data_IF_157627605487
#
_entry.id   IF_157627605487
#
_cell.length_a   1.000
_cell.length_b   1.000
_cell.length_c   1.000
_cell.angle_alpha   90.00
_cell.angle_beta   90.00
_cell.angle_gamma   90.00
#
_symmetry.space_group_name_H-M   'P 1'
#
loop_
_entity.id
_entity.type
_entity.pdbx_description
1 polymer ?
#
# COMPACT_ATOMS: atom_id res chain seq x y z
N UNK A 1 -5.21 5.92 37.70
CA UNK A 1 -4.33 7.50 37.34
C UNK A 1 -2.96 7.32 37.52
N UNK A 2 -2.15 7.53 36.91
CA UNK A 2 -0.37 6.77 36.95
C UNK A 2 0.07 8.41 36.83
N UNK A 3 0.10 9.14 37.84
CA UNK A 3 0.54 10.29 38.07
C UNK A 3 2.10 10.05 37.89
N UNK A 4 2.93 10.73 36.76
CA UNK A 4 4.21 10.72 36.27
C UNK A 4 4.61 12.09 37.25
N UNK A 5 5.60 11.33 38.41
CA UNK A 5 6.62 12.49 38.87
C UNK A 5 7.45 13.32 38.27
N UNK A 6 6.96 14.83 38.65
CA UNK A 6 7.86 15.88 37.79
C UNK A 6 9.11 15.52 37.71
N UNK A 7 10.59 14.85 38.97
CA UNK A 7 11.30 14.45 38.37
C UNK A 7 11.73 13.27 37.12
N UNK A 8 10.73 12.69 36.78
CA UNK A 8 11.01 11.76 35.69
C UNK A 8 10.95 12.26 34.44
N UNK A 9 9.65 13.13 34.37
CA UNK A 9 9.41 14.08 33.51
C UNK A 9 10.44 14.36 33.07
N UNK A 10 11.25 15.15 34.07
CA UNK A 10 12.83 16.18 33.61
C UNK A 10 13.65 15.31 33.20
N UNK A 11 13.76 14.45 33.66
CA UNK A 11 14.69 12.89 33.56
C UNK A 11 14.87 12.61 31.79
N UNK A 12 13.26 12.74 31.37
CA UNK A 12 13.07 12.31 30.49
C UNK A 12 13.10 13.39 29.23
N UNK A 13 12.92 14.30 29.48
CA UNK A 13 13.04 14.97 28.60
C UNK A 13 14.57 15.39 28.71
N UNK A 14 15.40 16.23 29.50
CA UNK A 14 16.92 16.13 29.10
C UNK A 14 17.45 14.76 28.37
N UNK A 15 17.26 13.39 28.53
CA UNK A 15 17.78 12.48 28.00
C UNK A 15 17.38 12.33 26.27
N UNK A 16 16.06 12.91 26.09
CA UNK A 16 15.99 13.26 24.85
C UNK A 16 16.56 14.53 24.03
N UNK A 17 16.88 15.29 24.90
CA UNK A 17 17.60 16.78 24.19
C UNK A 17 18.63 16.43 24.06
N UNK A 18 19.19 15.47 25.17
CA UNK A 18 20.84 14.80 25.14
C UNK A 18 21.33 13.87 23.76
N UNK A 19 20.36 13.26 23.34
CA UNK A 19 20.12 12.57 21.98
C UNK A 19 19.64 13.11 20.75
N UNK A 20 19.11 14.16 21.11
CA UNK A 20 18.68 15.13 19.37
C UNK A 20 19.68 15.71 19.44
N UNK A 21 20.94 16.53 20.97
CA UNK A 21 21.99 17.21 20.54
C UNK A 21 22.89 16.26 19.88
N UNK A 22 23.58 14.97 20.53
CA UNK A 22 24.58 14.42 20.11
C UNK A 22 24.60 14.07 18.38
N UNK A 23 22.96 13.36 18.07
CA UNK A 23 22.71 13.08 16.74
C UNK A 23 23.06 14.27 15.93
N UNK A 24 22.26 15.62 16.12
CA UNK A 24 22.97 17.03 15.43
C UNK A 24 24.40 16.91 15.53
N UNK A 25 25.32 16.70 16.46
CA UNK A 25 26.69 16.73 16.81
C UNK A 25 27.38 16.28 15.56
N UNK A 26 26.61 14.71 15.83
CA UNK A 26 27.31 14.01 15.13
C UNK A 26 27.14 13.68 13.45
N UNK A 27 26.28 14.44 13.02
CA UNK A 27 25.68 14.72 11.85
C UNK A 27 26.69 15.84 11.22
N UNK A 28 27.07 16.73 11.80
CA UNK A 28 27.80 18.18 11.85
C UNK A 28 29.08 17.69 11.79
N UNK A 29 29.59 16.37 12.31
CA UNK A 29 30.80 16.28 12.10
C UNK A 29 31.56 15.38 11.47
N UNK A 30 30.50 14.70 10.55
CA UNK A 30 30.88 13.50 9.24
C UNK A 30 31.04 14.23 8.11
N UNK A 31 32.51 14.33 7.71
CA UNK A 31 32.84 14.55 6.44
C UNK A 31 32.45 13.88 5.22
N UNK A 32 31.28 14.52 4.71
CA UNK A 32 30.89 13.48 3.45
C UNK A 32 31.20 13.89 2.31
N UNK A 33 32.00 14.46 1.90
CA UNK A 33 33.38 14.09 0.79
C UNK A 33 34.03 13.25 0.36
N UNK A 34 33.99 12.02 1.36
CA UNK A 34 34.42 11.36 0.89
C UNK A 34 33.59 9.76 1.11
N UNK A 35 32.36 10.07 1.44
CA UNK A 35 30.96 8.95 1.31
C UNK A 35 30.77 9.07 -0.22
N UNK A 36 30.40 7.85 -0.80
CA UNK A 36 30.00 7.16 -1.81
C UNK A 36 28.75 7.88 -2.10
N UNK A 37 28.98 8.73 -3.14
CA UNK A 37 27.57 9.23 -4.05
C UNK A 37 26.53 8.15 -3.27
N UNK A 38 25.46 7.30 -2.74
CA UNK A 38 24.37 6.09 -3.08
C UNK A 38 23.12 7.26 -3.56
N UNK A 39 23.52 7.52 -4.77
CA UNK A 39 21.87 7.71 -5.26
C UNK A 39 21.28 6.54 -4.70
N UNK A 40 20.08 6.96 -4.31
CA UNK A 40 18.93 6.12 -4.02
C UNK A 40 18.48 5.02 -4.96
N UNK A 41 19.11 3.87 -5.13
CA UNK A 41 18.95 2.41 -5.92
C UNK A 41 17.16 2.78 -5.11
N UNK A 42 16.27 3.29 -6.77
CA UNK A 42 15.12 3.13 -6.89
C UNK A 42 14.70 1.73 -6.75
N UNK A 43 14.05 0.95 -6.37
CA UNK A 43 13.34 -0.32 -6.38
C UNK A 43 12.57 -0.13 -7.28
N UNK A 44 13.48 0.14 -8.82
CA UNK A 44 12.10 0.19 -9.60
C UNK A 44 11.00 -0.84 -10.27
N UNK A 45 11.38 -2.31 -9.63
CA UNK A 45 10.20 -2.94 -10.12
C UNK A 45 10.19 -4.57 -9.65
N UNK A 46 8.94 -5.19 -9.09
CA UNK A 46 8.86 -6.27 -8.08
C UNK A 46 8.00 -6.86 -9.41
N UNK A 47 8.06 -8.25 -9.41
CA UNK A 47 7.06 -9.08 -10.11
C UNK A 47 6.76 -10.37 -9.08
N UNK A 48 5.72 -10.60 -9.04
CA UNK A 48 5.16 -11.75 -8.53
C UNK A 48 3.84 -12.44 -9.08
N UNK A 49 3.78 -13.84 -8.57
CA UNK A 49 2.17 -14.53 -8.94
C UNK A 49 1.58 -15.08 -7.88
N UNK A 50 0.48 -14.79 -7.75
CA UNK A 50 0.21 -15.76 -6.74
C UNK A 50 -1.43 -16.96 -7.04
N UNK A 51 -1.45 -17.82 -6.94
CA UNK A 51 -3.14 -18.25 -7.27
C UNK A 51 -3.81 -18.75 -5.74
N UNK A 52 -5.11 -18.15 -5.94
CA UNK A 52 -6.16 -17.60 -4.70
C UNK A 52 -7.43 -18.69 -5.52
N UNK A 53 -7.65 -18.90 -4.61
CA UNK A 53 -9.51 -20.40 -4.54
C UNK A 53 -10.45 -19.38 -4.71
N UNK A 54 -10.62 -18.22 -5.46
CA UNK A 54 -11.51 -17.66 -5.80
C UNK A 54 -11.69 -17.56 -7.42
N UNK A 55 -13.14 -17.84 -7.86
CA UNK A 55 -13.67 -17.34 -9.68
C UNK A 55 -12.65 -16.01 -9.94
N UNK A 56 -12.30 -15.76 -11.38
CA UNK A 56 -11.79 -15.00 -11.74
C UNK A 56 -12.92 -13.90 -12.32
N UNK A 57 -13.86 -13.65 -12.05
CA UNK A 57 -14.67 -12.74 -12.38
C UNK A 57 -14.75 -11.83 -10.81
N UNK A 58 -14.89 -12.63 -10.16
CA UNK A 58 -15.06 -12.19 -8.64
C UNK A 58 -14.24 -11.70 -7.57
N UNK A 59 -13.11 -12.21 -7.84
CA UNK A 59 -11.85 -11.46 -7.26
C UNK A 59 -11.65 -10.21 -8.39
N UNK A 60 -12.01 -10.39 -9.98
CA UNK A 60 -11.48 -9.02 -10.31
C UNK A 60 -12.42 -8.03 -9.63
N UNK A 61 -14.07 -8.44 -9.72
CA UNK A 61 -14.93 -7.50 -9.48
C UNK A 61 -14.92 -6.56 -8.15
N UNK A 62 -14.45 -7.21 -7.13
CA UNK A 62 -14.07 -6.99 -5.54
C UNK A 62 -12.45 -6.23 -6.19
N UNK A 63 -11.68 -6.49 -6.26
CA UNK A 63 -10.43 -5.73 -6.89
C UNK A 63 -10.95 -4.56 -7.59
N UNK A 64 -11.89 -4.28 -8.71
CA UNK A 64 -12.08 -3.62 -9.10
C UNK A 64 -13.28 -2.36 -8.50
N UNK A 65 -14.05 -2.65 -6.94
CA UNK A 65 -14.64 -1.89 -6.33
C UNK A 65 -13.95 -0.56 -5.72
N UNK A 66 -13.33 0.22 -6.52
CA UNK A 66 -12.68 0.94 -5.64
C UNK A 66 -13.41 1.87 -4.17
N UNK A 67 -14.15 2.18 -4.54
CA UNK A 67 -15.12 2.63 -3.54
C UNK A 67 -15.06 1.89 -1.93
N UNK A 68 -15.13 0.65 -1.88
CA UNK A 68 -14.59 -0.21 -0.54
C UNK A 68 -13.50 -0.26 -0.60
N UNK A 69 -12.75 0.29 -0.61
CA UNK A 69 -11.12 -0.04 -0.26
C UNK A 69 -11.08 0.03 0.97
N UNK A 70 -11.28 1.30 1.15
CA UNK A 70 -11.46 1.58 2.84
C UNK A 70 -12.17 0.33 3.97
N UNK A 71 -12.86 -0.42 3.47
CA UNK A 71 -13.49 -1.28 3.91
C UNK A 71 -13.17 -2.84 4.04
N UNK A 72 -12.37 -2.83 2.65
CA UNK A 72 -11.43 -4.33 2.64
C UNK A 72 -10.01 -4.03 3.03
N UNK A 73 -9.53 -3.06 2.50
CA UNK A 73 -8.22 -2.09 3.38
C UNK A 73 -7.91 -1.39 4.10
N UNK A 74 -8.70 -1.37 5.27
CA UNK A 74 -8.81 -0.54 6.53
C UNK A 74 -7.53 0.13 7.19
N UNK A 75 -6.40 -0.74 6.76
CA UNK A 75 -5.48 -0.76 7.39
C UNK A 75 -4.20 0.14 6.01
N UNK A 76 -4.69 0.07 4.97
CA UNK A 76 -3.84 0.43 3.86
C UNK A 76 -4.60 2.08 3.48
N UNK A 77 -5.98 2.12 3.19
CA UNK A 77 -7.01 3.16 2.27
C UNK A 77 -7.69 3.60 3.44
N UNK A 78 -7.45 5.03 3.97
CA UNK A 78 -8.46 5.55 4.65
C UNK A 78 -9.42 6.63 3.95
N UNK A 79 -9.12 7.10 2.91
CA UNK A 79 -10.58 7.12 2.21
C UNK A 79 -10.11 6.97 0.46
N UNK A 80 -11.49 6.72 -0.16
CA UNK A 80 -11.25 7.36 -1.37
C UNK A 80 -12.33 7.99 -1.47
N UNK A 81 -12.14 8.90 -2.93
CA UNK A 81 -13.06 10.05 -3.33
C UNK A 81 -13.27 9.70 -5.19
N UNK A 82 -14.19 9.31 -5.50
CA UNK A 82 -13.72 9.00 -7.30
C UNK A 82 -13.65 10.61 -7.64
N UNK A 83 -13.11 11.12 -8.00
CA UNK A 83 -13.14 12.32 -9.03
C UNK A 83 -13.95 12.48 -9.93
N UNK A 84 -13.21 11.59 -11.21
CA UNK A 84 -13.98 11.25 -12.85
C UNK A 84 -13.95 9.41 -12.44
N UNK A 85 -15.51 8.71 -13.21
CA UNK A 85 -15.67 7.71 -14.20
C UNK A 85 -15.97 7.61 -15.07
N UNK A 86 -15.45 6.38 -15.87
CA UNK A 86 -15.88 5.99 -17.23
C UNK A 86 -16.47 4.55 -17.51
N UNK A 87 -16.57 3.99 -18.51
CA UNK A 87 -16.83 2.61 -17.93
C UNK A 87 -15.46 1.75 -17.74
N UNK A 88 -14.39 2.26 -18.11
CA UNK A 88 -12.52 1.25 -17.86
C UNK A 88 -11.79 2.10 -17.47
N UNK A 89 -11.96 3.34 -16.92
CA UNK A 89 -11.31 3.96 -16.34
C UNK A 89 -12.09 5.04 -15.05
N UNK A 90 -10.66 4.99 -13.86
CA UNK A 90 -11.27 5.75 -12.45
C UNK A 90 -10.30 6.70 -12.65
N UNK A 91 -10.43 8.05 -11.85
CA UNK A 91 -9.58 9.10 -11.47
C UNK A 91 -10.09 9.22 -10.20
N UNK A 92 -9.30 8.74 -8.96
CA UNK A 92 -9.21 8.90 -7.62
C UNK A 92 -8.78 9.44 -7.09
N UNK A 93 -9.00 10.38 -6.19
CA UNK A 93 -8.26 10.85 -4.55
C UNK A 93 -8.32 9.98 -3.85
N UNK A 94 -7.19 9.02 -3.44
CA UNK A 94 -6.83 8.08 -2.49
C UNK A 94 -6.10 8.45 -1.31
N UNK A 95 -6.65 8.59 -0.20
CA UNK A 95 -5.54 8.76 1.02
C UNK A 95 -5.27 7.57 1.68
N UNK A 96 -3.98 7.10 1.44
CA UNK A 96 -3.12 5.82 2.05
C UNK A 96 -2.29 6.26 3.33
N UNK A 97 -2.05 5.00 3.82
CA UNK A 97 -1.25 5.16 5.45
C UNK A 97 -0.90 3.64 5.06
N UNK A 98 0.62 3.92 5.55
CA UNK A 98 1.19 2.59 5.60
C UNK A 98 2.42 3.03 6.51
N UNK A 99 2.43 1.88 7.53
CA UNK A 99 3.61 1.98 8.79
C UNK A 99 3.41 3.44 9.54
N UNK A 100 2.14 4.28 10.26
CA UNK A 100 2.05 5.12 10.63
C UNK A 100 2.57 6.56 9.52
N UNK A 101 2.76 6.44 8.46
CA UNK A 101 2.91 6.98 7.17
C UNK A 101 1.76 7.59 6.31
N UNK A 102 1.10 8.97 6.70
CA UNK A 102 0.13 8.74 5.44
C UNK A 102 0.36 9.75 4.50
N UNK A 103 -0.28 9.20 3.21
CA UNK A 103 0.14 10.53 1.65
C UNK A 103 -1.34 10.49 1.10
N UNK A 104 -1.79 11.77 0.36
CA UNK A 104 -2.64 11.43 -0.54
C UNK A 104 -2.38 11.77 -1.89
N UNK A 105 -3.05 10.54 -2.69
CA UNK A 105 -2.60 10.20 -3.99
C UNK A 105 -3.88 10.12 -4.81
N UNK A 106 -3.14 10.99 -6.02
CA UNK A 106 -4.40 11.07 -7.15
C UNK A 106 -3.58 9.76 -8.43
N UNK A 107 -4.98 8.63 -8.26
CA UNK A 107 -4.64 7.56 -8.98
C UNK A 107 -5.60 7.23 -10.13
N UNK A 108 -5.18 7.21 -11.21
CA UNK A 108 -5.63 6.59 -12.01
C UNK A 108 -6.11 5.08 -12.13
N UNK A 109 -7.34 4.13 -12.53
CA UNK A 109 -7.58 3.27 -12.35
C UNK A 109 -7.94 2.94 -13.52
N UNK A 110 -7.58 2.00 -14.54
CA UNK A 110 -7.74 1.50 -15.77
C UNK A 110 -7.86 -0.24 -15.85
N UNK A 111 -9.60 -0.39 -16.14
CA UNK A 111 -10.13 -1.61 -15.77
C UNK A 111 -10.35 -2.28 -17.42
N UNK A 112 -9.80 -3.76 -17.53
CA UNK A 112 -9.42 -4.43 -18.76
C UNK A 112 -10.25 -5.60 -18.08
N UNK A 113 -11.98 -5.73 -18.04
CA UNK A 113 -12.75 -6.48 -17.53
C UNK A 113 -12.46 -7.92 -17.46
N UNK A 114 -12.04 -8.60 -16.27
CA UNK A 114 -11.35 -9.79 -15.71
C UNK A 114 -10.31 -10.56 -16.79
N UNK A 115 -9.14 -9.30 -17.34
CA UNK A 115 -8.33 -9.42 -17.70
C UNK A 115 -6.74 -9.19 -17.15
N UNK A 116 -6.68 -7.66 -16.72
CA UNK A 116 -6.04 -6.50 -16.81
C UNK A 116 -6.42 -5.70 -15.27
N UNK A 117 -6.15 -5.01 -14.08
CA UNK A 117 -6.28 -3.91 -13.55
C UNK A 117 -5.24 -3.26 -13.16
N UNK A 118 -4.74 -2.17 -14.18
CA UNK A 118 -3.83 -1.45 -14.33
C UNK A 118 -4.00 0.10 -13.16
N UNK A 119 -3.43 0.35 -12.35
CA UNK A 119 -3.34 0.82 -11.16
C UNK A 119 -1.83 2.48 -11.39
N UNK A 120 -2.22 3.95 -12.19
CA UNK A 120 -1.26 4.40 -12.24
C UNK A 120 -0.89 6.01 -11.34
N UNK A 121 -0.62 6.29 -10.57
CA UNK A 121 -0.08 7.18 -9.79
C UNK A 121 -0.04 8.25 -10.22
N UNK A 122 -1.09 9.67 -10.81
CA UNK A 122 -0.49 10.27 -11.15
C UNK A 122 0.21 11.66 -10.95
N UNK A 123 -0.18 11.55 -9.19
CA UNK A 123 0.27 12.91 -8.53
C UNK A 123 0.58 12.24 -6.89
N UNK A 124 1.34 13.12 -6.21
CA UNK A 124 1.63 12.67 -4.52
C UNK A 124 2.73 11.83 -4.92
N UNK A 125 2.89 11.75 -3.27
CA UNK A 125 4.48 11.32 -3.23
C UNK A 125 4.85 9.79 -3.76
N UNK A 126 3.96 9.30 -4.59
CA UNK A 126 4.22 8.26 -5.38
C UNK A 126 4.22 8.30 -6.83
N UNK A 127 4.11 9.39 -7.17
CA UNK A 127 3.71 9.81 -8.52
C UNK A 127 4.59 9.43 -9.77
N UNK A 128 3.86 8.44 -10.19
CA UNK A 128 5.18 7.55 -11.56
C UNK A 128 4.86 6.65 -11.28
N UNK A 129 4.70 5.90 -9.99
CA UNK A 129 4.27 4.65 -9.36
C UNK A 129 3.11 3.86 -10.77
N UNK A 130 3.57 2.68 -11.06
CA UNK A 130 2.28 2.10 -12.01
C UNK A 130 2.62 0.51 -11.43
N UNK A 131 1.57 0.01 -11.38
CA UNK A 131 0.97 -1.76 -11.05
C UNK A 131 -0.08 -1.89 -11.48
N UNK A 132 0.21 -3.25 -12.25
CA UNK A 132 -0.24 -3.89 -13.52
C UNK A 132 -0.74 -5.26 -12.72
N UNK A 133 -1.74 -5.76 -12.73
CA UNK A 133 -2.27 -7.07 -12.51
C UNK A 133 -3.22 -7.83 -12.99
N UNK A 134 -2.93 -8.85 -13.59
CA UNK A 134 -3.12 -9.66 -14.86
C UNK A 134 -3.99 -10.95 -14.27
N UNK A 135 -4.85 -11.33 -14.24
CA UNK A 135 -6.04 -12.32 -13.95
C UNK A 135 -6.14 -13.35 -15.04
N UNK A 136 -5.56 -14.70 -14.51
CA UNK A 136 -5.57 -16.04 -15.37
C UNK A 136 -6.31 -17.11 -14.54
N UNK A 137 -7.01 -17.71 -15.39
CA UNK A 137 -8.25 -18.92 -14.93
C UNK A 137 -7.37 -20.52 -15.10
N UNK A 138 -6.92 -20.81 -13.84
CA UNK A 138 -6.58 -22.13 -13.96
C UNK A 138 -7.08 -23.09 -13.15
N UNK A 139 -7.96 -23.84 -13.87
CA UNK A 139 -9.64 -24.69 -13.22
C UNK A 139 -10.42 -24.14 -12.43
N UNK A 140 -10.35 -23.64 -11.44
CA UNK A 140 -11.36 -22.95 -10.74
C UNK A 140 -10.95 -22.16 -9.43
N UNK A 141 -9.51 -22.06 -10.26
CA UNK A 141 -8.79 -20.95 -9.18
C UNK A 141 -7.91 -19.86 -10.26
N UNK A 142 -7.97 -18.75 -9.26
CA UNK A 142 -7.56 -17.91 -10.48
C UNK A 142 -5.90 -17.71 -9.68
N UNK A 143 -5.26 -17.41 -10.87
CA UNK A 143 -3.73 -17.09 -11.08
C UNK A 143 -3.92 -15.58 -11.11
N UNK A 144 -3.57 -14.70 -10.08
CA UNK A 144 -2.78 -13.28 -10.08
C UNK A 144 -1.80 -13.27 -10.67
N UNK A 145 -1.44 -11.96 -11.73
CA UNK A 145 0.48 -12.25 -11.78
C UNK A 145 0.54 -10.38 -11.30
N UNK A 146 1.43 -9.58 -10.69
CA UNK A 146 1.52 -8.62 -10.15
C UNK A 146 2.72 -8.10 -10.50
N UNK A 147 2.87 -6.95 -11.50
CA UNK A 147 3.99 -6.75 -11.86
C UNK A 147 3.97 -4.47 -10.99
N UNK A 148 4.66 -4.14 -10.88
CA UNK A 148 4.52 -3.51 -10.24
C UNK A 148 6.15 -2.72 -10.47
N UNK A 149 5.74 -1.01 -10.74
CA UNK A 149 7.06 -0.22 -10.84
C UNK A 149 6.96 1.07 -9.65
N UNK A 150 7.51 1.03 -8.66
CA UNK A 150 7.64 1.89 -7.76
C UNK A 150 8.72 3.41 -8.11
N UNK A 151 7.89 4.23 -7.26
CA UNK A 151 9.10 5.43 -7.34
C UNK A 151 7.81 6.34 -6.15
N UNK A 152 9.12 6.88 -5.09
CA UNK A 152 8.85 7.18 -3.89
C UNK A 152 9.72 8.54 -4.01
N UNK A 153 8.27 9.42 -3.21
CA UNK A 153 8.72 11.11 -2.90
C UNK A 153 8.27 11.23 -1.84
N UNK A 154 8.97 12.56 -1.47
CA UNK A 154 8.35 13.20 -0.63
C UNK A 154 8.58 12.31 1.00
N UNK A 155 6.90 12.28 1.89
CA UNK A 155 6.64 11.47 2.83
C UNK A 155 7.34 9.87 2.92
N UNK A 156 7.05 9.33 1.59
CA UNK A 156 7.30 8.11 1.29
C UNK A 156 8.67 7.74 0.77
N UNK A 157 9.92 8.77 0.60
CA UNK A 157 11.09 8.43 0.78
C UNK A 157 11.36 7.24 1.56
N UNK A 158 11.28 6.85 2.64
CA UNK A 158 12.08 5.67 3.34
C UNK A 158 11.63 4.31 2.51
N UNK A 159 10.54 4.53 2.03
CA UNK A 159 10.04 3.00 1.43
C UNK A 159 11.35 2.65 0.24
N UNK A 160 11.60 3.44 -0.62
CA UNK A 160 12.74 3.09 -1.16
C UNK A 160 14.26 2.34 -0.73
N UNK A 161 14.34 1.88 0.60
CA UNK A 161 15.45 1.75 1.12
C UNK A 161 14.92 0.22 1.86
N UNK A 162 13.24 0.11 1.72
CA UNK A 162 12.64 -1.81 1.78
C UNK A 162 13.32 -2.53 1.09
N UNK A 163 14.01 -4.20 1.42
CA UNK A 163 14.40 -5.09 0.77
C UNK A 163 13.26 -5.05 -0.26
N UNK A 164 13.55 -5.87 -1.51
CA UNK A 164 12.54 -6.30 -2.71
C UNK A 164 11.31 -7.15 -2.04
N UNK A 165 11.62 -8.03 -1.12
CA UNK A 165 11.00 -9.04 -0.35
C UNK A 165 9.61 -8.83 0.31
N UNK A 166 9.90 -7.52 1.22
CA UNK A 166 9.37 -6.74 2.04
C UNK A 166 7.84 -5.95 1.26
N UNK A 167 8.40 -5.77 -0.04
CA UNK A 167 7.35 -5.06 -0.70
C UNK A 167 6.59 -6.24 -2.05
N UNK A 168 7.05 -6.91 -1.57
CA UNK A 168 6.19 -8.49 -2.79
C UNK A 168 5.33 -8.49 -1.44
N UNK A 169 5.92 -8.73 0.18
CA UNK A 169 5.17 -9.50 1.23
C UNK A 169 3.83 -8.18 1.61
N UNK A 170 4.32 -6.90 1.92
CA UNK A 170 3.06 -5.86 1.23
C UNK A 170 2.02 -5.84 0.39
N UNK A 171 2.40 -6.45 -0.44
CA UNK A 171 1.47 -6.09 -1.83
C UNK A 171 0.79 -7.71 -1.89
N UNK A 172 1.26 -8.65 -1.59
CA UNK A 172 0.64 -10.21 -1.16
C UNK A 172 -0.34 -10.20 -0.36
N UNK A 173 0.24 -9.33 0.87
CA UNK A 173 -0.96 -9.11 1.97
C UNK A 173 -2.38 -8.30 1.47
N UNK A 174 -2.08 -7.38 0.95
CA UNK A 174 -3.00 -6.99 0.02
C UNK A 174 -4.23 -7.49 -0.78
N UNK A 175 -3.54 -8.77 -1.35
CA UNK A 175 -4.26 -9.01 -2.19
C UNK A 175 -4.91 -10.33 -1.11
N UNK A 176 -4.48 -10.73 0.13
CA UNK A 176 -4.72 -11.46 0.94
C UNK A 176 -6.08 -11.26 1.52
N UNK A 177 -6.61 -9.29 1.76
CA UNK A 177 -7.10 -8.90 2.24
C UNK A 177 -8.61 -9.11 0.92
N UNK A 178 -8.22 -9.05 -0.15
CA UNK A 178 -9.54 -9.02 -1.28
C UNK A 178 -10.06 -10.55 -1.43
N UNK A 179 -9.00 -11.55 -0.79
CA UNK A 179 -9.53 -12.84 -0.99
C UNK A 179 -10.42 -13.50 0.21
N UNK A 180 -9.63 -12.64 1.50
CA UNK A 180 -10.79 -12.56 2.89
C UNK A 180 -11.79 -12.20 2.81
N UNK A 181 -12.02 -11.25 2.03
CA UNK A 181 -13.43 -10.35 1.98
C UNK A 181 -14.03 -11.45 0.95
N UNK A 182 -13.73 -11.84 -0.42
CA UNK A 182 -14.35 -12.51 -1.60
C UNK A 182 -15.04 -13.84 -0.57
N UNK A 183 -14.41 -14.84 0.29
CA UNK A 183 -14.90 -15.34 1.45
C UNK A 183 -15.83 -15.25 2.79
N UNK A 184 -15.79 -14.33 2.45
CA UNK A 184 -16.70 -13.42 3.93
C UNK A 184 -17.70 -13.35 3.13
N UNK A 185 -18.07 -12.71 1.65
CA UNK A 185 -19.30 -11.99 1.63
C UNK A 185 -20.17 -13.13 0.93
N UNK A 186 -19.29 -14.38 0.34
CA UNK A 186 -19.74 -15.94 -0.06
C UNK A 186 -20.82 -16.56 1.17
N UNK A 187 -19.72 -16.34 2.37
CA UNK A 187 -20.54 -17.22 3.42
C UNK A 187 -21.85 -16.75 3.96
N UNK A 188 -21.55 -15.25 3.98
CA UNK A 188 -22.95 -14.78 4.36
C UNK A 188 -24.46 -14.48 3.09
N UNK A 189 -23.65 -14.40 2.25
CA UNK A 189 -24.86 -14.49 1.38
C UNK A 189 -25.52 -15.87 1.17
N UNK A 190 -24.90 -16.96 1.28
CA UNK A 190 -25.27 -18.71 1.38
C UNK A 190 -26.22 -18.52 2.78
N UNK A 191 -26.09 -17.85 4.18
CA UNK A 191 -26.60 -17.88 5.06
C UNK A 191 -27.68 -17.32 4.97
N UNK A 192 -27.80 -16.62 3.89
CA UNK A 192 -29.46 -15.53 3.78
C UNK A 192 -30.32 -16.45 3.29
N UNK A 193 -29.81 -17.05 2.12
CA UNK A 193 -30.45 -17.94 1.14
C UNK A 193 -31.25 -19.20 2.20
N UNK A 194 -30.14 -19.66 3.22
CA UNK A 194 -30.48 -20.65 3.85
C UNK A 194 -31.78 -20.56 5.41
N UNK A 195 -31.75 -19.30 5.02
CA UNK A 195 -32.37 -18.74 6.10
C UNK A 195 -33.78 -18.33 5.53
N UNK A 196 -34.11 -18.59 4.28
CA UNK A 196 -35.47 -17.85 3.48
C UNK A 196 -35.98 -19.73 3.25
#
# INVERSE_FOLDING_TARGET
MITLDKTRIIFLTCFSVIIISTLFYLDSSIDRSGLPDIEPKLISEISFSRIVDVDKQEIFNIMADIENYPRILPRNIISVNILEQTQNELLVEEKITEIGITSKLLVKHTLLPYEQHIIEIMDGDAKGTKIIQKFETIGNKTKLSTNAKFVFDGVLIPFQYLPKNQLIHSMDSIISNFVIYSNDFNTNSKKIVDDL
#
